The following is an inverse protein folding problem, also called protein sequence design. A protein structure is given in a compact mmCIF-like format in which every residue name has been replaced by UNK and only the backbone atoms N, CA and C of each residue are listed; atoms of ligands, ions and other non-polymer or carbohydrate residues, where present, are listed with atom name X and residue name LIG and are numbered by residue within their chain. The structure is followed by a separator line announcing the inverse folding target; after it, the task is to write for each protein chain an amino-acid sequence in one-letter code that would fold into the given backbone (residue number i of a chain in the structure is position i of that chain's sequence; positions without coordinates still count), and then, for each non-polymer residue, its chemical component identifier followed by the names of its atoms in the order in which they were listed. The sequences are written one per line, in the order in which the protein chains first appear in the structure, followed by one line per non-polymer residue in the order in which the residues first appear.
data_IF_625089250634
#
_entry.id   IF_625089250634
#
_cell.length_a   1.000
_cell.length_b   1.000
_cell.length_c   1.000
_cell.angle_alpha   90.00
_cell.angle_beta   90.00
_cell.angle_gamma   90.00
#
_symmetry.space_group_name_H-M   'P 1'
#
loop_
_entity.id
_entity.type
_entity.pdbx_description
1 polymer ?
#
# COMPACT_ATOMS: atom_id res chain seq x y z
N UNK A 1 -13.50 2.79 -0.59
CA UNK A 1 -13.18 3.60 0.20
C UNK A 1 -14.55 2.93 1.42
N UNK A 2 -15.52 2.60 0.78
CA UNK A 2 -16.73 1.81 2.09
C UNK A 2 -16.16 0.97 3.03
N UNK A 3 -15.46 -0.16 2.56
CA UNK A 3 -14.33 -1.14 3.78
C UNK A 3 -13.28 -0.17 4.03
N UNK A 4 -12.67 0.47 3.65
CA UNK A 4 -11.45 1.72 4.53
C UNK A 4 -12.36 2.23 5.70
N UNK A 5 -13.38 3.08 5.87
CA UNK A 5 -14.01 3.40 6.89
C UNK A 5 -14.79 2.43 7.77
N UNK A 6 -14.48 1.62 7.09
CA UNK A 6 -15.59 0.60 8.43
C UNK A 6 -14.24 -0.21 9.37
N UNK A 7 -12.94 -0.04 8.68
CA UNK A 7 -11.72 -0.40 9.60
C UNK A 7 -10.77 0.64 9.93
N UNK A 8 -11.42 2.14 9.92
CA UNK A 8 -11.04 3.50 11.05
C UNK A 8 -9.85 3.15 10.22
N UNK A 9 -9.23 3.35 8.52
CA UNK A 9 -8.06 2.89 8.10
C UNK A 9 -6.69 2.63 8.96
N UNK A 10 -7.12 1.36 9.66
CA UNK A 10 -6.02 0.64 9.89
C UNK A 10 -5.95 -0.69 8.95
N UNK A 11 -4.61 -0.62 8.89
CA UNK A 11 -4.43 -1.27 7.84
C UNK A 11 -4.37 -3.17 8.35
N UNK A 12 -4.03 -3.47 9.07
CA UNK A 12 -4.31 -5.11 9.65
C UNK A 12 -5.95 -5.57 9.71
N UNK A 13 -6.33 -4.46 10.00
CA UNK A 13 -8.41 -4.71 9.79
C UNK A 13 -8.82 -4.96 8.47
N UNK A 14 -8.32 -3.73 7.54
CA UNK A 14 -8.90 -4.12 5.90
C UNK A 14 -8.21 -5.11 5.52
N UNK A 15 -6.71 -5.54 5.50
CA UNK A 15 -5.90 -6.54 5.14
C UNK A 15 -6.52 -8.32 5.52
N UNK A 16 -6.55 -8.41 6.74
CA UNK A 16 -7.38 -9.29 7.17
C UNK A 16 -8.83 -9.56 7.06
N UNK A 17 -9.63 -8.38 6.54
CA UNK A 17 -11.22 -8.45 6.33
C UNK A 17 -11.20 -8.94 4.41
N UNK A 18 -10.05 -8.41 4.07
CA UNK A 18 -9.90 -8.77 2.14
C UNK A 18 -9.67 -10.15 2.52
N UNK A 19 -8.34 -10.90 3.04
CA UNK A 19 -7.52 -11.85 3.11
C UNK A 19 -9.76 -13.02 3.08
N UNK A 20 -10.20 -12.61 4.26
CA UNK A 20 -11.15 -13.52 4.52
C UNK A 20 -12.84 -13.45 3.22
N UNK A 21 -12.52 -12.50 3.01
CA UNK A 21 -13.74 -12.37 1.92
C UNK A 21 -13.32 -13.50 0.44
N UNK A 22 -11.47 -13.12 0.23
CA UNK A 22 -11.80 -13.63 -1.14
C UNK A 22 -11.28 -15.51 -0.65
N UNK A 23 -11.32 -15.65 0.28
CA UNK A 23 -11.11 -16.80 1.04
C UNK A 23 -12.42 -17.71 1.18
N UNK A 24 -13.08 -16.89 1.26
CA UNK A 24 -15.07 -16.98 1.35
C UNK A 24 -15.71 -17.42 0.03
N UNK A 25 -14.86 -16.43 -1.11
CA UNK A 25 -15.19 -16.61 -2.37
C UNK A 25 -14.78 -18.03 -3.02
N UNK A 26 -13.59 -18.67 -2.47
CA UNK A 26 -12.73 -19.57 -2.87
C UNK A 26 -11.74 -18.87 -3.63
N UNK A 27 -11.30 -17.47 -3.60
CA UNK A 27 -10.13 -17.18 -4.72
C UNK A 27 -9.01 -17.89 -3.70
N UNK A 28 -8.22 -18.40 -4.60
CA UNK A 28 -6.71 -18.52 -4.26
C UNK A 28 -6.12 -16.96 -3.60
N UNK A 29 -5.47 -17.15 -2.32
CA UNK A 29 -4.77 -16.09 -1.61
C UNK A 29 -3.51 -15.99 -1.46
N UNK A 30 -2.63 -17.16 -2.34
CA UNK A 30 -1.60 -17.57 -1.82
C UNK A 30 -0.27 -16.75 -2.29
N UNK A 31 -0.88 -15.80 -3.70
CA UNK A 31 -0.08 -14.67 -4.28
C UNK A 31 -0.97 -13.61 -3.95
N UNK A 32 -0.68 -12.45 -3.41
CA UNK A 32 -1.04 -10.95 -3.14
C UNK A 32 -0.18 -9.82 -3.54
N UNK A 33 -0.98 -9.31 -4.87
CA UNK A 33 -0.69 -7.89 -5.16
C UNK A 33 -1.44 -7.08 -3.72
N UNK A 34 -0.27 -6.08 -3.09
CA UNK A 34 -1.11 -5.14 -1.97
C UNK A 34 -0.95 -3.53 -3.19
N UNK A 35 -2.25 -2.95 -2.86
CA UNK A 35 -2.64 -1.65 -3.71
C UNK A 35 -2.71 -0.42 -2.31
N UNK A 36 -1.73 0.67 -2.30
CA UNK A 36 -2.14 1.07 -1.32
C UNK A 36 -2.40 2.64 -2.06
N UNK A 37 -3.89 3.12 -1.98
CA UNK A 37 -4.97 3.78 -2.25
C UNK A 37 -4.63 4.98 -1.50
N UNK A 38 -4.82 6.03 -2.15
CA UNK A 38 -4.89 7.42 -1.50
C UNK A 38 -4.04 8.27 -2.01
N UNK A 39 -3.47 8.65 -3.15
CA UNK A 39 -2.90 9.77 -3.99
C UNK A 39 -1.76 10.57 -2.97
N UNK A 40 -1.89 11.14 -1.63
CA UNK A 40 -1.09 11.56 -1.09
C UNK A 40 -0.23 10.76 0.24
N UNK A 41 -0.55 9.59 0.13
CA UNK A 41 -0.13 8.21 1.23
C UNK A 41 1.91 8.65 1.01
N UNK A 42 2.75 9.68 0.40
CA UNK A 42 3.77 9.02 0.29
C UNK A 42 4.12 10.71 1.05
N UNK A 43 3.16 12.08 1.14
CA UNK A 43 3.12 13.02 1.65
C UNK A 43 2.39 13.11 3.02
N UNK A 44 2.13 11.93 3.93
CA UNK A 44 2.51 11.61 5.23
C UNK A 44 3.15 11.69 6.08
N UNK A 45 3.77 11.68 7.25
CA UNK A 45 5.00 11.86 7.75
C UNK A 45 5.60 10.46 7.80
N UNK A 46 6.82 10.27 8.08
CA UNK A 46 7.35 8.87 7.38
C UNK A 46 7.04 7.82 8.34
N UNK A 47 7.29 8.38 10.01
CA UNK A 47 7.04 6.97 10.23
C UNK A 47 5.59 6.27 10.40
N UNK A 48 4.76 6.94 10.09
CA UNK A 48 3.09 6.68 9.59
C UNK A 48 3.27 6.02 8.35
N UNK A 49 4.11 6.52 7.43
CA UNK A 49 4.35 5.17 5.97
C UNK A 49 5.09 3.95 6.40
N UNK A 50 6.24 4.33 7.30
CA UNK A 50 6.73 1.99 7.36
C UNK A 50 5.85 1.77 8.58
N UNK A 51 5.00 2.33 9.60
CA UNK A 51 4.67 1.51 9.92
C UNK A 51 2.97 0.83 9.58
N UNK A 52 2.70 1.58 8.59
CA UNK A 52 1.46 1.19 7.29
C UNK A 52 1.88 0.29 6.79
N UNK A 53 3.00 0.42 5.87
CA UNK A 53 3.35 -1.01 5.30
C UNK A 53 3.82 -1.92 6.21
N UNK A 54 4.62 -1.99 7.01
CA UNK A 54 4.94 -2.67 8.13
C UNK A 54 3.43 -3.64 8.54
N UNK A 55 2.63 -2.83 9.24
CA UNK A 55 1.32 -3.09 9.50
C UNK A 55 0.23 -4.23 8.75
N UNK A 56 0.60 -3.97 7.13
CA UNK A 56 0.29 -4.51 5.84
C UNK A 56 0.87 -5.81 5.55
N UNK A 57 1.88 -6.24 5.97
CA UNK A 57 3.12 -7.30 6.21
C UNK A 57 2.70 -7.90 7.13
N UNK A 58 2.57 -7.81 8.06
CA UNK A 58 2.22 -8.23 9.28
C UNK A 58 0.96 -9.13 9.34
N UNK A 59 0.23 -8.28 8.31
CA UNK A 59 -0.82 -8.64 8.46
C UNK A 59 -1.25 -10.26 7.55
N UNK A 60 -0.81 -9.91 6.47
CA UNK A 60 -0.54 -11.29 5.47
C UNK A 60 0.81 -12.44 6.10
N UNK A 61 1.45 -11.82 7.07
CA UNK A 61 1.88 -12.96 7.75
C UNK A 61 1.14 -13.93 8.72
N UNK A 62 0.50 -12.84 9.56
CA UNK A 62 -0.08 -13.52 10.40
C UNK A 62 0.60 -13.39 12.11
N UNK A 63 1.65 -12.67 11.80
CA UNK A 63 2.31 -12.36 13.32
C UNK A 63 2.70 -10.87 12.70
N UNK A 64 3.64 -10.33 14.24
CA UNK A 64 3.67 -9.19 14.38
C UNK A 64 5.28 -9.25 14.47
N UNK A 65 5.69 -8.14 13.34
CA UNK A 65 7.24 -8.21 13.44
C UNK A 65 7.56 -7.47 14.47
N UNK A 66 9.25 -6.79 14.53
CA UNK A 66 9.71 -6.06 15.33
C UNK A 66 9.75 -4.46 14.32
N UNK A 67 10.23 -4.71 13.07
CA UNK A 67 10.79 -4.24 11.72
C UNK A 67 10.03 -4.48 10.27
N UNK A 68 9.85 -3.30 9.82
CA UNK A 68 9.63 -3.48 8.26
C UNK A 68 10.20 -4.53 7.58
N UNK A 69 11.51 -4.23 7.83
CA UNK A 69 12.26 -5.61 7.53
C UNK A 69 12.50 -7.02 7.57
N UNK A 70 12.26 -7.50 8.93
CA UNK A 70 11.81 -8.26 9.26
C UNK A 70 10.22 -8.96 9.19
N UNK A 71 9.91 -8.11 8.77
CA UNK A 71 8.03 -8.22 8.03
C UNK A 71 7.98 -8.72 6.74
N UNK A 72 9.42 -7.98 5.67
CA UNK A 72 9.12 -9.02 4.34
C UNK A 72 10.26 -9.78 4.02
N UNK A 73 11.15 -10.01 5.71
CA UNK A 73 11.51 -11.97 5.20
C UNK A 73 10.77 -12.69 5.70
N UNK A 74 9.74 -12.33 6.47
CA UNK A 74 9.20 -13.11 7.05
C UNK A 74 8.03 -13.86 5.64
N UNK A 75 7.47 -12.44 5.19
CA UNK A 75 6.62 -12.58 4.13
C UNK A 75 6.99 -13.29 2.92
N UNK A 76 8.84 -13.24 2.73
CA UNK A 76 9.35 -14.13 1.91
C UNK A 76 8.33 -16.08 1.47
N UNK A 77 8.28 -16.33 2.79
CA UNK A 77 8.00 -17.71 3.22
C UNK A 77 6.35 -17.58 3.33
N UNK A 78 6.03 -16.78 3.54
CA UNK A 78 4.19 -16.53 4.81
C UNK A 78 3.71 -17.50 3.43
N UNK A 79 2.35 -18.05 3.79
CA UNK A 79 0.75 -18.40 2.97
C UNK A 79 0.60 -17.42 2.33
N UNK A 80 0.49 -16.10 2.84
CA UNK A 80 0.11 -14.96 1.99
C UNK A 80 1.34 -14.18 1.51
N UNK A 81 1.66 -14.63 0.26
CA UNK A 81 2.82 -13.77 -0.08
C UNK A 81 2.80 -12.40 -1.11
N UNK A 82 3.12 -11.39 -0.53
CA UNK A 82 3.65 -10.32 -1.32
C UNK A 82 4.21 -10.30 -2.20
N UNK A 83 3.41 -10.65 -3.66
CA UNK A 83 4.16 -10.61 -5.11
C UNK A 83 4.57 -9.57 -5.77
N UNK A 84 3.61 -8.23 -5.30
CA UNK A 84 3.97 -6.87 -5.87
C UNK A 84 2.90 -5.92 -4.60
N UNK A 85 3.64 -4.89 -4.50
CA UNK A 85 3.45 -3.58 -3.93
C UNK A 85 3.20 -2.45 -4.96
N UNK A 86 1.87 -2.30 -5.00
CA UNK A 86 1.37 -0.68 -5.96
C UNK A 86 1.20 0.31 -4.65
N UNK A 87 1.57 1.48 -5.36
CA UNK A 87 1.22 2.77 -4.41
C UNK A 87 0.73 3.73 -5.64
N UNK A 88 -0.42 4.63 -5.64
CA UNK A 88 -1.08 5.29 -5.70
C UNK A 88 -0.08 6.66 -5.30
N UNK A 89 0.07 7.73 -6.52
CA UNK A 89 0.83 9.03 -5.48
C UNK A 89 0.21 9.86 -6.79
N UNK A 90 0.42 11.20 -6.37
CA UNK A 90 0.22 12.43 -7.01
C UNK A 90 1.75 12.47 -8.07
N UNK A 91 1.50 13.55 -9.23
CA UNK A 91 2.98 13.41 -9.99
C UNK A 91 4.16 14.25 -8.88
N UNK A 92 3.20 15.38 -8.14
CA UNK A 92 3.97 15.92 -7.25
C UNK A 92 4.84 15.59 -5.94
N UNK A 93 4.33 14.22 -5.65
CA UNK A 93 5.07 13.51 -4.91
C UNK A 93 5.75 12.10 -4.83
N UNK A 94 6.35 12.32 -6.10
CA UNK A 94 6.73 11.32 -6.58
C UNK A 94 8.63 11.66 -7.01
N UNK A 95 8.98 12.79 -6.35
CA UNK A 95 10.97 13.02 -6.21
C UNK A 95 11.69 11.72 -5.81
N UNK A 96 12.80 11.63 -5.98
CA UNK A 96 13.91 11.02 -5.10
C UNK A 96 13.23 10.34 -4.24
N UNK A 97 13.28 11.14 -2.73
CA UNK A 97 13.24 10.78 -1.90
C UNK A 97 12.05 10.20 -1.51
N UNK A 98 11.00 9.90 -1.70
CA UNK A 98 9.84 9.49 -2.10
C UNK A 98 10.08 7.93 -3.08
N UNK A 99 10.55 7.85 -3.62
CA UNK A 99 11.31 6.31 -4.61
C UNK A 99 12.21 5.83 -3.71
N UNK A 100 13.08 6.59 -3.16
CA UNK A 100 13.69 5.66 -2.27
C UNK A 100 13.16 4.64 -1.02
N UNK A 101 12.12 5.73 -0.49
CA UNK A 101 11.19 4.92 0.08
C UNK A 101 10.67 3.73 -0.37
N UNK A 102 9.67 3.80 -1.71
CA UNK A 102 8.86 2.95 -2.18
C UNK A 102 9.92 1.80 -2.68
N UNK A 103 10.98 1.96 -2.74
CA UNK A 103 11.89 0.96 -2.80
C UNK A 103 12.16 0.51 -1.97
N UNK A 104 12.20 1.00 -0.73
CA UNK A 104 12.89 0.54 1.02
C UNK A 104 11.17 -0.73 1.49
N UNK A 105 9.76 0.11 1.01
CA UNK A 105 8.79 -0.25 1.07
C UNK A 105 8.18 -2.12 0.31
N UNK A 106 9.22 -2.24 -0.61
CA UNK A 106 9.45 -3.11 -1.66
C UNK A 106 8.20 -3.14 -2.57
N UNK A 107 7.87 -1.75 -3.01
CA UNK A 107 7.11 -0.81 -4.14
C UNK A 107 7.53 -1.88 -5.75
N UNK A 108 6.59 -2.42 -6.25
CA UNK A 108 6.91 -3.12 -7.65
C UNK A 108 6.29 -2.09 -8.75
N UNK A 109 5.38 -1.08 -8.22
CA UNK A 109 4.40 -0.37 -9.55
C UNK A 109 3.90 0.69 -8.65
N UNK A 110 4.20 1.48 -9.39
CA UNK A 110 3.89 3.16 -8.77
C UNK A 110 2.29 3.44 -10.26
N UNK A 111 1.08 3.60 -9.38
CA UNK A 111 -0.02 4.42 -10.23
C UNK A 111 0.30 6.00 -9.83
N UNK A 112 0.42 6.83 -11.17
CA UNK A 112 0.55 8.46 -10.74
C UNK A 112 -1.08 8.50 -11.48
N UNK A 113 -1.59 9.68 -10.56
CA UNK A 113 -3.02 10.11 -10.40
C UNK A 113 -2.81 11.81 -11.94
N UNK A 114 -2.10 11.54 -13.24
CA UNK A 114 -1.84 12.59 -14.19
C UNK A 114 -3.38 13.14 -14.38
N UNK A 115 -4.63 12.12 -14.37
CA UNK A 115 -5.63 13.59 -14.96
C UNK A 115 -6.04 13.48 -16.11
N UNK A 116 -5.10 14.51 -16.74
CA UNK A 116 -4.74 15.18 -18.09
C UNK A 116 -3.43 15.33 -18.66
N UNK A 117 -3.40 16.07 -19.66
CA UNK A 117 -1.83 16.03 -19.53
C UNK A 117 -2.04 18.25 -19.86
N UNK A 118 -3.15 18.33 -19.93
CA UNK A 118 -3.32 20.06 -20.57
C UNK A 118 -3.17 20.93 -19.19
N UNK A 119 -2.25 21.54 -18.82
CA UNK A 119 -1.42 22.34 -17.69
C UNK A 119 -2.76 23.79 -17.75
N UNK A 120 -4.06 24.23 -18.88
CA UNK A 120 -4.86 24.56 -18.38
C UNK A 120 -5.83 23.87 -17.66
N UNK A 121 -6.08 23.13 -17.26
CA UNK A 121 -7.07 22.11 -16.76
C UNK A 121 -6.46 22.19 -15.53
N UNK A 122 -5.48 22.03 -15.26
CA UNK A 122 -4.81 21.72 -13.96
C UNK A 122 -4.90 22.84 -13.31
N UNK A 123 -4.58 23.92 -13.95
CA UNK A 123 -5.11 25.40 -13.19
C UNK A 123 -6.39 25.76 -13.03
N UNK A 124 -7.46 25.25 -13.49
CA UNK A 124 -8.23 25.24 -13.31
C UNK A 124 -9.06 24.76 -12.02
N UNK A 125 -8.29 23.58 -12.23
CA UNK A 125 -9.04 22.81 -10.93
C UNK A 125 -7.80 22.98 -9.54
N UNK A 126 -6.84 23.85 -9.83
CA UNK A 126 -6.04 24.15 -8.47
C UNK A 126 -5.20 22.66 -8.12
N UNK A 127 -4.72 22.22 -8.92
CA UNK A 127 -3.86 20.86 -8.88
C UNK A 127 -2.78 21.23 -8.97
#
# INVERSE_FOLDING_TARGET
MLRAKKCDFDAKKQIKLRLRVLSEMGHPTDKVELIVMGGTFLAYPKDYQYQFIKDCFDALNGEESATLEEAKRVNETANHRCTGLCIETRPDWCGQEEIDRMLEFGTTRVELGVQTLDDEIYRLVRR
#
